data_IF_999899931328
#
_entry.id   IF_999899931328
#
_cell.length_a   1.000
_cell.length_b   1.000
_cell.length_c   1.000
_cell.angle_alpha   90.00
_cell.angle_beta   90.00
_cell.angle_gamma   90.00
#
_symmetry.space_group_name_H-M   'P 1'
#
loop_
_entity.id
_entity.type
_entity.pdbx_description
1 polymer ?
#
# COMPACT_ATOMS: atom_id res chain seq x y z
N UNK A 1 26.58 2.79 -2.44
CA UNK A 1 25.84 2.01 -1.84
C UNK A 1 24.54 1.81 -1.02
N UNK A 2 25.53 1.95 0.08
CA UNK A 2 24.82 2.35 1.70
C UNK A 2 22.95 2.98 1.01
N UNK A 3 22.96 3.96 0.96
CA UNK A 3 22.21 5.05 0.43
C UNK A 3 21.27 4.32 -0.32
N UNK A 4 21.64 3.74 -1.29
CA UNK A 4 20.64 2.82 -2.32
C UNK A 4 20.24 2.40 -2.07
N UNK A 5 20.43 1.55 -0.91
CA UNK A 5 19.89 0.09 -0.40
C UNK A 5 18.88 0.59 0.98
N UNK A 6 19.03 2.00 1.66
CA UNK A 6 17.80 2.23 2.63
C UNK A 6 16.93 3.43 1.76
N UNK A 7 16.76 3.76 0.47
CA UNK A 7 16.26 4.22 -0.51
C UNK A 7 15.23 2.86 -0.88
N UNK A 8 15.74 1.99 -1.31
CA UNK A 8 14.59 1.12 -1.33
C UNK A 8 13.62 0.57 -0.42
N UNK A 9 14.28 0.31 0.94
CA UNK A 9 13.57 0.26 2.28
C UNK A 9 12.36 1.24 2.26
N UNK A 10 13.35 2.33 2.39
CA UNK A 10 12.36 3.64 2.74
C UNK A 10 10.83 3.90 1.51
N UNK A 11 11.17 3.45 0.76
CA UNK A 11 10.05 3.53 -0.34
C UNK A 11 9.34 2.60 -0.68
N UNK A 12 9.73 1.26 -0.17
CA UNK A 12 8.61 0.15 0.24
C UNK A 12 8.11 0.20 1.60
N UNK A 13 8.59 1.20 2.61
CA UNK A 13 7.74 1.41 3.90
C UNK A 13 6.93 2.13 3.71
N UNK A 14 6.88 3.27 2.73
CA UNK A 14 6.20 4.71 2.23
C UNK A 14 4.80 4.27 1.92
N UNK A 15 5.53 3.21 0.63
CA UNK A 15 4.25 2.65 -0.03
C UNK A 15 3.04 1.31 0.34
N UNK A 16 3.44 1.05 1.29
CA UNK A 16 3.29 0.09 2.52
C UNK A 16 2.15 0.86 3.06
N UNK A 17 2.93 2.43 3.88
CA UNK A 17 2.14 3.00 5.19
C UNK A 17 0.42 3.45 4.33
N UNK A 18 1.18 4.01 3.05
CA UNK A 18 0.02 4.29 1.97
C UNK A 18 -1.27 3.68 1.16
N UNK A 19 -0.57 2.40 1.21
CA UNK A 19 -1.82 1.64 0.39
C UNK A 19 -2.43 0.90 1.89
N UNK A 20 -2.13 0.71 3.18
CA UNK A 20 -2.57 0.21 4.44
C UNK A 20 -3.72 1.88 4.51
N UNK A 21 -3.31 3.15 4.72
CA UNK A 21 -4.51 3.95 4.75
C UNK A 21 -5.28 3.73 3.71
N UNK A 22 -4.79 3.92 2.42
CA UNK A 22 -5.99 3.68 1.73
C UNK A 22 -6.97 2.51 1.93
N UNK A 23 -6.51 1.24 2.71
CA UNK A 23 -7.49 0.20 2.61
C UNK A 23 -8.72 0.96 3.75
N UNK A 24 -7.93 1.32 4.70
CA UNK A 24 -8.43 2.08 6.21
C UNK A 24 -9.29 2.74 5.49
N UNK A 25 -9.34 3.92 5.03
CA UNK A 25 -10.03 4.83 4.23
C UNK A 25 -11.56 4.56 3.45
N UNK A 26 -11.02 3.42 2.17
CA UNK A 26 -11.92 2.52 1.77
C UNK A 26 -13.02 1.92 2.59
N UNK A 27 -12.71 1.46 4.16
CA UNK A 27 -13.57 0.47 4.50
C UNK A 27 -14.18 1.37 5.44
N UNK A 28 -13.59 2.29 5.89
CA UNK A 28 -14.30 3.80 6.55
C UNK A 28 -15.40 3.97 5.58
N UNK A 29 -15.10 4.78 4.47
CA UNK A 29 -16.47 5.59 3.51
C UNK A 29 -17.29 4.53 3.40
N UNK A 30 -16.82 2.85 3.21
CA UNK A 30 -17.69 1.80 2.79
C UNK A 30 -19.25 1.50 3.89
N UNK A 31 -18.24 1.34 5.40
CA UNK A 31 -19.05 1.15 6.46
C UNK A 31 -20.11 2.66 6.37
N UNK A 32 -19.85 4.00 6.39
CA UNK A 32 -20.45 5.26 6.71
C UNK A 32 -21.16 5.65 5.61
N UNK A 33 -21.25 5.39 4.55
CA UNK A 33 -21.79 5.68 3.74
C UNK A 33 -23.44 4.67 3.41
N UNK A 34 -24.23 5.54 3.35
CA UNK A 34 -25.69 4.85 2.74
C UNK A 34 -26.02 4.26 1.52
N UNK A 35 -25.55 5.28 0.68
CA UNK A 35 -25.46 5.05 -1.19
C UNK A 35 -24.00 5.07 -1.37
N UNK A 36 -23.09 3.65 -0.94
CA UNK A 36 -21.43 4.27 -1.52
C UNK A 36 -21.92 4.15 -2.91
N UNK A 37 -20.63 5.00 -3.50
CA UNK A 37 -20.53 4.52 -5.06
C UNK A 37 -19.29 3.53 -4.72
N UNK A 38 -20.08 2.40 -5.60
CA UNK A 38 -19.32 0.98 -5.48
C UNK A 38 -18.14 0.68 -6.16
N UNK A 39 -18.24 1.86 -7.35
CA UNK A 39 -17.08 1.86 -8.12
C UNK A 39 -15.52 2.43 -8.20
N UNK A 40 -15.76 3.27 -6.92
CA UNK A 40 -14.85 3.97 -6.54
C UNK A 40 -14.07 3.10 -5.67
N UNK A 41 -15.16 2.58 -5.12
CA UNK A 41 -14.55 1.95 -3.60
C UNK A 41 -14.16 0.81 -4.00
N UNK A 42 -14.30 -0.14 -4.77
CA UNK A 42 -13.73 -0.86 -5.52
C UNK A 42 -12.43 -1.08 -6.11
N UNK A 43 -12.00 0.50 -7.15
CA UNK A 43 -11.16 1.07 -7.70
C UNK A 43 -10.13 0.95 -6.16
N UNK A 44 -10.56 2.20 -5.00
CA UNK A 44 -9.91 2.51 -4.15
C UNK A 44 -9.48 1.16 -3.59
N UNK A 45 -9.73 0.47 -3.35
CA UNK A 45 -9.52 -0.94 -2.39
C UNK A 45 -8.57 -1.67 -3.05
N UNK A 46 -9.05 -2.14 -4.40
CA UNK A 46 -7.67 -2.89 -5.26
C UNK A 46 -6.51 -2.08 -5.27
N UNK A 47 -6.34 -0.65 -5.86
CA UNK A 47 -5.50 -0.22 -5.86
C UNK A 47 -4.89 0.03 -4.23
N UNK A 48 -5.43 0.13 -2.97
CA UNK A 48 -4.72 -0.16 -1.71
C UNK A 48 -3.92 -1.10 -1.49
N UNK A 49 -4.77 -2.04 -2.19
CA UNK A 49 -4.16 -3.54 -2.00
C UNK A 49 -3.11 -3.58 -2.68
N UNK A 50 -2.92 -3.19 -3.76
CA UNK A 50 -1.61 -3.17 -4.72
C UNK A 50 -0.67 -2.51 -4.06
N UNK A 51 -1.09 -1.85 -3.82
CA UNK A 51 0.05 -0.48 -3.28
C UNK A 51 0.71 -1.09 -2.13
N UNK A 52 0.16 -1.73 -0.98
CA UNK A 52 0.36 -2.37 0.57
C UNK A 52 1.21 -3.92 -0.13
N UNK A 53 0.45 -4.57 -1.31
CA UNK A 53 1.13 -5.80 -1.13
C UNK A 53 2.64 -5.46 -2.25
N UNK A 54 2.97 -4.78 -3.01
CA UNK A 54 3.89 -3.78 -3.69
C UNK A 54 5.19 -3.67 -2.55
N UNK A 55 4.14 -2.51 -1.74
CA UNK A 55 5.33 -2.12 -0.62
C UNK A 55 6.14 -3.24 0.13
N UNK A 56 4.80 -4.51 0.74
CA UNK A 56 5.69 -5.52 1.14
C UNK A 56 7.02 -5.82 0.45
N UNK A 57 6.36 -6.27 -0.63
CA UNK A 57 7.58 -6.73 -1.85
C UNK A 57 8.67 -6.02 -1.80
N UNK A 58 8.67 -4.68 -2.36
CA UNK A 58 10.17 -4.14 -1.95
C UNK A 58 10.93 -4.37 -0.64
N UNK A 59 9.98 -4.14 0.67
CA UNK A 59 11.11 -4.68 1.98
C UNK A 59 11.38 -6.15 2.00
N UNK A 60 10.72 -6.82 1.45
CA UNK A 60 11.08 -8.17 1.51
C UNK A 60 12.12 -8.81 0.44
N UNK A 61 11.79 -8.31 -0.80
CA UNK A 61 13.00 -8.55 -1.75
C UNK A 61 14.58 -8.15 -1.42
N UNK A 62 14.93 -7.61 -0.67
CA UNK A 62 16.13 -7.25 0.45
C UNK A 62 16.42 -8.59 1.27
N UNK A 63 16.22 -10.11 -0.13
CA UNK A 63 17.17 -11.22 0.78
C UNK A 63 18.33 -10.39 -0.01
N UNK A 64 19.54 -10.27 1.37
CA UNK A 64 20.77 -10.36 1.37
C UNK A 64 21.90 -11.05 -0.31
N UNK A 65 21.82 -10.23 -1.10
CA UNK A 65 22.86 -10.77 -2.18
C UNK A 65 23.62 -10.93 -1.52
N UNK A 66 24.36 -11.83 -1.06
CA UNK A 66 25.55 -12.75 -0.72
C UNK A 66 26.44 -11.89 -1.67
#
# INVERSE_FOLDING_TARGET
MYILMNLKKIFGAILTLLGAVTLLYAAFIFINNKNPEWRTLIVCSILGLIFFSSGIGLIKGIKDDN
#
